data_IF_447704085988
#
_entry.id   IF_447704085988
#
_cell.length_a   1.000
_cell.length_b   1.000
_cell.length_c   1.000
_cell.angle_alpha   90.00
_cell.angle_beta   90.00
_cell.angle_gamma   90.00
#
_symmetry.space_group_name_H-M   'P 1'
#
loop_
_entity.id
_entity.type
_entity.pdbx_description
1 polymer ?
#
# COMPACT_ATOMS: atom_id res chain seq x y z
N UNK A 1 44.53 -37.22 29.52
CA UNK A 1 42.97 -36.88 29.73
C UNK A 1 43.12 -35.86 28.32
N UNK A 2 43.22 -36.15 26.91
CA UNK A 2 42.52 -34.95 25.65
C UNK A 2 41.13 -34.85 25.64
N UNK A 3 40.97 -33.81 25.42
CA UNK A 3 39.51 -33.35 25.25
C UNK A 3 39.43 -33.37 23.63
N UNK A 4 39.04 -34.00 22.68
CA UNK A 4 38.88 -33.91 21.32
C UNK A 4 38.07 -32.68 20.86
N UNK A 5 38.22 -31.89 20.53
CA UNK A 5 37.53 -30.77 20.29
C UNK A 5 36.98 -31.09 18.49
N UNK A 6 35.61 -31.17 18.77
CA UNK A 6 34.72 -31.96 17.32
C UNK A 6 34.88 -30.74 16.55
N UNK A 7 35.47 -30.59 15.60
CA UNK A 7 35.48 -29.75 14.29
C UNK A 7 34.37 -29.83 13.65
N UNK A 8 33.67 -29.12 14.32
CA UNK A 8 32.20 -28.64 13.62
C UNK A 8 32.13 -28.64 12.15
N UNK A 9 31.89 -29.56 11.31
CA UNK A 9 31.33 -29.00 10.25
C UNK A 9 30.76 -27.86 9.60
N UNK A 10 31.62 -26.81 9.22
CA UNK A 10 30.65 -25.77 9.10
C UNK A 10 29.91 -26.15 7.27
N UNK A 11 28.49 -26.19 7.29
CA UNK A 11 28.20 -26.65 6.33
C UNK A 11 27.69 -25.60 5.26
N UNK A 12 28.72 -25.36 4.24
CA UNK A 12 28.98 -24.28 3.18
C UNK A 12 27.12 -23.81 2.88
N UNK A 13 26.44 -22.47 3.05
CA UNK A 13 25.52 -22.14 2.91
C UNK A 13 25.19 -21.92 1.43
N UNK A 14 24.76 -22.82 0.68
CA UNK A 14 24.35 -22.42 -0.32
C UNK A 14 24.39 -20.69 -0.73
N UNK A 15 25.06 -20.49 -2.03
CA UNK A 15 25.10 -18.94 -2.31
C UNK A 15 23.48 -18.66 -2.98
N UNK A 16 23.15 -17.38 -1.87
CA UNK A 16 21.60 -16.96 -2.18
C UNK A 16 21.24 -16.72 -3.58
N UNK A 17 20.51 -17.19 -4.53
CA UNK A 17 19.73 -17.13 -5.87
C UNK A 17 19.59 -15.59 -5.86
N UNK A 18 20.22 -15.37 -7.26
CA UNK A 18 20.40 -13.55 -7.48
C UNK A 18 18.75 -13.47 -7.70
N UNK A 19 18.47 -12.13 -7.34
CA UNK A 19 17.60 -11.75 -6.95
C UNK A 19 16.36 -11.67 -8.20
N UNK A 20 15.69 -12.30 -7.99
CA UNK A 20 14.41 -12.33 -9.32
C UNK A 20 13.71 -11.03 -9.93
N UNK A 21 14.05 -10.51 -11.04
CA UNK A 21 13.09 -9.37 -11.76
C UNK A 21 11.34 -9.48 -11.30
N UNK A 22 10.69 -8.87 -10.39
CA UNK A 22 9.42 -8.78 -10.25
C UNK A 22 8.70 -9.24 -11.91
N UNK A 23 7.79 -10.04 -11.55
CA UNK A 23 6.95 -10.35 -12.59
C UNK A 23 5.70 -9.40 -13.22
N UNK A 24 5.27 -10.23 -13.95
CA UNK A 24 4.47 -8.88 -14.40
C UNK A 24 3.00 -8.63 -13.97
N UNK A 25 2.78 -10.12 -13.08
CA UNK A 25 1.82 -10.44 -12.26
C UNK A 25 2.01 -9.86 -10.60
N UNK A 26 2.98 -10.23 -10.00
CA UNK A 26 3.33 -9.12 -9.30
C UNK A 26 3.65 -7.75 -9.27
N UNK A 27 3.83 -7.37 -9.84
CA UNK A 27 3.26 -5.72 -10.52
C UNK A 27 1.86 -5.56 -10.41
N UNK A 28 1.23 -5.99 -10.92
CA UNK A 28 -0.10 -5.95 -11.20
C UNK A 28 -0.65 -6.39 -10.03
N UNK A 29 -0.67 -7.21 -9.20
CA UNK A 29 -1.36 -7.61 -8.08
C UNK A 29 -1.23 -6.02 -6.73
N UNK A 30 0.30 -5.60 -6.55
CA UNK A 30 1.06 -4.93 -5.76
C UNK A 30 0.70 -3.61 -6.03
N UNK A 31 0.97 -2.92 -7.25
CA UNK A 31 0.79 -1.54 -7.77
C UNK A 31 -0.86 -1.20 -8.60
N UNK A 32 -0.47 -1.94 -9.55
CA UNK A 32 -1.60 -1.46 -10.65
C UNK A 32 -2.92 -2.08 -9.97
N UNK A 33 -3.39 -3.26 -9.39
CA UNK A 33 -4.72 -3.64 -8.71
C UNK A 33 -4.82 -2.29 -7.63
N UNK A 34 -4.08 -2.32 -6.48
CA UNK A 34 -4.39 -1.08 -5.67
C UNK A 34 -4.76 0.03 -5.76
N UNK A 35 -4.13 0.40 -7.00
CA UNK A 35 -3.93 1.83 -7.63
C UNK A 35 -5.21 2.09 -8.41
N UNK A 36 -5.78 1.16 -9.54
CA UNK A 36 -7.08 1.13 -9.91
C UNK A 36 -8.16 0.94 -9.01
N UNK A 37 -8.28 0.28 -7.99
CA UNK A 37 -9.50 0.55 -6.72
C UNK A 37 -9.33 1.55 -6.23
N UNK A 38 -8.33 2.78 -6.44
CA UNK A 38 -8.42 3.74 -5.88
C UNK A 38 -8.53 4.78 -6.60
N UNK A 39 -8.37 4.71 -8.10
CA UNK A 39 -8.90 5.78 -8.97
C UNK A 39 -10.80 5.37 -9.03
N UNK A 40 -11.25 4.09 -8.80
CA UNK A 40 -12.67 3.78 -8.99
C UNK A 40 -13.40 4.16 -7.67
N UNK A 41 -12.68 4.05 -6.62
CA UNK A 41 -12.60 4.97 -5.02
C UNK A 41 -13.10 6.29 -5.15
N UNK A 42 -12.15 6.92 -5.87
CA UNK A 42 -11.47 8.13 -6.32
C UNK A 42 -12.85 9.14 -6.69
N UNK A 43 -12.83 8.31 -8.15
CA UNK A 43 -14.42 9.17 -8.77
C UNK A 43 -15.41 8.77 -8.27
N UNK A 44 -15.60 7.38 -7.75
CA UNK A 44 -17.24 7.44 -6.97
C UNK A 44 -17.41 8.12 -6.05
N UNK A 45 -16.19 8.69 -5.46
CA UNK A 45 -16.39 9.58 -3.98
C UNK A 45 -16.85 10.97 -4.91
N UNK A 46 -15.94 11.07 -5.24
CA UNK A 46 -16.41 12.52 -6.42
C UNK A 46 -17.81 12.56 -6.76
N UNK A 47 -18.10 11.50 -7.58
CA UNK A 47 -19.36 11.78 -8.28
C UNK A 47 -20.56 11.24 -7.38
N UNK A 48 -20.55 10.95 -6.12
CA UNK A 48 -21.42 10.30 -5.27
C UNK A 48 -21.79 10.89 -3.69
N UNK A 49 -20.46 11.38 -3.40
CA UNK A 49 -20.25 11.95 -1.97
C UNK A 49 -20.20 13.32 -2.07
N UNK A 50 -19.52 14.12 -2.94
CA UNK A 50 -18.52 15.08 -3.20
C UNK A 50 -20.69 16.29 -3.63
N UNK A 51 -21.16 16.35 -3.94
CA UNK A 51 -22.24 16.59 -4.14
C UNK A 51 -22.91 16.98 -3.16
N UNK A 52 -23.13 16.54 -1.59
CA UNK A 52 -23.96 16.39 -1.05
C UNK A 52 -22.71 17.26 0.52
N UNK A 53 -21.61 17.88 0.03
CA UNK A 53 -20.96 18.11 1.01
C UNK A 53 -20.69 19.82 0.68
N UNK A 54 -20.69 20.80 1.98
CA UNK A 54 -20.83 22.22 1.60
C UNK A 54 -19.38 22.48 0.78
N UNK A 55 -18.48 21.53 0.07
CA UNK A 55 -17.24 22.24 -0.35
C UNK A 55 -17.47 21.61 -2.08
N UNK A 56 -17.31 22.13 -2.68
CA UNK A 56 -17.51 21.19 -4.52
C UNK A 56 -15.89 21.07 -4.85
N UNK A 57 -14.54 21.45 -4.07
CA UNK A 57 -13.32 20.68 -4.60
C UNK A 57 -13.08 19.40 -4.48
N UNK A 58 -12.13 18.55 -5.22
CA UNK A 58 -11.65 17.63 -5.25
C UNK A 58 -11.60 16.75 -4.12
N UNK A 59 -12.30 16.14 -3.79
CA UNK A 59 -12.28 15.11 -2.17
C UNK A 59 -11.03 14.62 -2.41
N UNK A 60 -10.45 14.59 -0.82
CA UNK A 60 -9.36 13.69 -0.11
C UNK A 60 -9.70 12.09 -0.34
N UNK A 61 -9.09 11.38 -0.50
CA UNK A 61 -9.27 10.15 -0.94
C UNK A 61 -9.82 8.58 0.17
N UNK A 62 -10.58 10.12 1.22
CA UNK A 62 -10.85 9.50 2.52
C UNK A 62 -11.64 8.37 2.20
N UNK A 63 -12.69 7.79 1.64
CA UNK A 63 -13.54 6.79 0.88
C UNK A 63 -12.57 5.41 0.68
N UNK A 64 -11.60 5.80 -0.18
CA UNK A 64 -10.69 4.75 -0.48
C UNK A 64 -9.77 4.42 0.87
N UNK A 65 -9.36 4.88 1.61
CA UNK A 65 -8.87 4.11 2.50
C UNK A 65 -9.77 4.24 3.83
N UNK A 66 -11.49 3.89 4.11
CA UNK A 66 -12.15 4.20 5.06
C UNK A 66 -12.47 2.62 4.13
N UNK A 67 -12.54 2.04 3.23
CA UNK A 67 -12.80 0.72 2.03
C UNK A 67 -12.07 -0.03 2.59
N UNK A 68 -9.89 0.21 2.61
CA UNK A 68 -9.40 -0.44 2.74
C UNK A 68 -9.28 -1.25 4.32
N UNK A 69 -9.48 -0.17 5.35
CA UNK A 69 -9.28 -0.45 6.60
C UNK A 69 -10.72 -1.50 6.60
N UNK A 70 -11.81 -1.60 6.07
CA UNK A 70 -12.98 -2.08 6.34
C UNK A 70 -12.53 -3.35 5.71
N UNK A 71 -12.15 -3.76 4.67
CA UNK A 71 -12.15 -4.40 3.74
C UNK A 71 -10.48 -5.40 3.71
N UNK A 72 -10.00 -5.16 4.84
CA UNK A 72 -8.83 -5.09 5.07
C UNK A 72 -7.90 -6.94 4.70
N UNK A 73 -9.03 -7.72 5.34
CA UNK A 73 -9.13 -9.68 5.17
C UNK A 73 -9.45 -9.96 4.30
N UNK A 74 -10.49 -9.25 3.13
CA UNK A 74 -10.60 -9.21 2.19
C UNK A 74 -9.34 -9.03 1.05
N UNK A 75 -8.56 -8.05 1.30
CA UNK A 75 -7.44 -7.63 0.33
C UNK A 75 -6.18 -8.22 0.28
N UNK A 76 -5.97 -8.47 1.71
CA UNK A 76 -5.15 -9.91 2.13
C UNK A 76 -5.49 -11.25 1.22
N UNK A 77 -6.15 -11.54 1.60
CA UNK A 77 -6.59 -12.94 1.17
C UNK A 77 -6.08 -13.15 -0.44
N UNK A 78 -6.31 -11.78 -1.13
CA UNK A 78 -6.60 -11.59 -2.70
C UNK A 78 -5.08 -11.08 -3.08
N UNK A 79 -4.50 -10.35 -2.61
CA UNK A 79 -3.69 -9.28 -2.85
C UNK A 79 -2.59 -9.53 -2.28
N UNK A 80 -1.83 -10.75 -1.55
CA UNK A 80 -1.14 -11.50 -0.59
C UNK A 80 -1.21 -12.60 -0.56
N UNK A 81 -0.03 -13.74 -1.05
CA UNK A 81 0.52 -15.08 -0.77
C UNK A 81 1.01 -15.31 0.44
N UNK A 82 0.74 -14.51 1.85
CA UNK A 82 1.02 -15.09 3.37
C UNK A 82 -0.31 -15.79 3.60
N UNK A 83 -0.04 -16.75 4.57
CA UNK A 83 -0.90 -17.44 5.65
C UNK A 83 -2.16 -16.33 5.89
N UNK A 84 -3.46 -16.93 5.74
CA UNK A 84 -4.68 -16.05 6.16
C UNK A 84 -4.88 -15.48 7.72
N UNK A 85 -3.89 -16.36 8.95
CA UNK A 85 -3.59 -15.62 10.01
C UNK A 85 -3.31 -15.06 10.25
N UNK A 86 -2.27 -14.27 9.19
CA UNK A 86 -1.39 -13.02 9.34
C UNK A 86 -2.30 -12.00 8.58
N UNK A 87 -3.53 -11.81 8.28
CA UNK A 87 -4.06 -10.58 7.99
C UNK A 87 -4.10 -9.65 9.02
N UNK A 88 -4.47 -10.00 10.39
CA UNK A 88 -4.02 -9.14 11.24
C UNK A 88 -2.59 -7.84 11.56
N UNK A 89 -1.45 -8.40 10.71
CA UNK A 89 -0.50 -7.55 10.46
C UNK A 89 -0.70 -6.92 9.11
N UNK A 90 -1.65 -7.35 8.03
CA UNK A 90 -1.94 -6.55 7.19
C UNK A 90 -2.62 -5.26 7.70
N UNK A 91 -3.98 -5.92 8.35
CA UNK A 91 -4.84 -4.84 8.77
C UNK A 91 -4.21 -3.21 9.65
N UNK A 92 -3.23 -3.95 10.15
CA UNK A 92 -1.82 -3.03 11.20
C UNK A 92 -1.29 -1.95 10.48
N UNK A 93 -0.66 -2.54 9.09
CA UNK A 93 -0.12 -1.75 7.82
C UNK A 93 -0.67 -1.16 7.34
N UNK A 94 -2.56 -1.50 6.96
CA UNK A 94 -3.18 -0.55 6.60
C UNK A 94 -3.80 0.57 7.76
N UNK A 95 -3.82 0.41 8.74
CA UNK A 95 -3.97 1.41 9.63
C UNK A 95 -2.88 2.17 10.23
N UNK A 96 -1.87 1.76 10.33
CA UNK A 96 -0.58 3.32 10.70
C UNK A 96 -0.56 3.73 9.30
N UNK A 97 -1.38 3.63 8.58
CA UNK A 97 -0.80 4.73 6.98
C UNK A 97 -2.06 5.25 7.04
N UNK A 98 -3.19 4.71 6.96
CA UNK A 98 -4.32 5.07 6.89
C UNK A 98 -5.45 6.01 7.62
N UNK A 99 -4.78 6.05 9.03
CA UNK A 99 -5.00 6.36 10.19
C UNK A 99 -4.64 8.26 10.27
N UNK A 100 -3.32 8.32 9.90
CA UNK A 100 -2.53 9.07 9.83
C UNK A 100 -2.84 10.01 8.52
N UNK A 101 -3.21 9.55 8.09
CA UNK A 101 -3.34 10.11 6.63
C UNK A 101 -5.06 10.75 6.56
N UNK A 102 -5.93 10.10 7.11
CA UNK A 102 -7.54 10.20 7.18
C UNK A 102 -7.50 11.98 8.48
N UNK A 103 -6.25 11.98 9.26
CA UNK A 103 -6.73 12.91 10.00
C UNK A 103 -6.15 14.35 9.30
N UNK A 104 -4.90 14.11 8.78
CA UNK A 104 -4.12 15.03 7.69
C UNK A 104 -5.20 15.54 6.85
N UNK A 105 -5.80 14.90 5.55
CA UNK A 105 -6.85 15.04 5.09
C UNK A 105 -8.08 15.62 5.52
N UNK A 106 -8.37 15.46 7.23
CA UNK A 106 -9.27 16.33 7.51
C UNK A 106 -9.30 17.62 8.49
N UNK A 107 -7.91 17.91 8.35
CA UNK A 107 -7.49 18.96 8.69
C UNK A 107 -7.13 19.89 7.47
N UNK A 108 -7.16 19.81 6.21
CA UNK A 108 -6.93 20.53 5.44
C UNK A 108 -5.38 20.83 5.08
N UNK A 109 -4.48 20.01 5.44
CA UNK A 109 -2.80 19.93 5.36
C UNK A 109 -2.93 19.47 3.82
N UNK A 110 -3.46 19.23 3.20
CA UNK A 110 -3.45 18.46 1.93
C UNK A 110 -2.23 18.49 0.88
N UNK A 111 -1.82 19.79 1.00
CA UNK A 111 -0.20 20.76 0.28
C UNK A 111 0.67 19.64 1.10
N UNK A 112 0.59 19.67 1.99
CA UNK A 112 2.11 19.32 2.57
C UNK A 112 2.26 17.50 2.49
N UNK A 113 0.77 17.65 3.03
CA UNK A 113 0.66 15.69 2.44
C UNK A 113 1.16 15.08 1.26
N UNK A 114 1.13 16.09 0.03
CA UNK A 114 1.10 15.26 -1.35
C UNK A 114 2.87 15.37 -1.43
N UNK A 115 3.02 16.08 -0.51
CA UNK A 115 5.34 16.43 -0.82
C UNK A 115 5.74 15.26 0.06
N UNK A 116 5.12 14.49 1.14
CA UNK A 116 5.87 14.11 2.07
C UNK A 116 4.80 12.19 1.21
N UNK A 117 4.10 12.16 1.07
CA UNK A 117 3.44 11.24 0.15
C UNK A 117 4.63 10.61 -1.21
N UNK A 118 5.00 11.61 -1.87
CA UNK A 118 6.03 11.09 -2.71
C UNK A 118 6.91 10.57 -2.24
N UNK A 119 7.64 11.66 -1.30
CA UNK A 119 8.97 11.06 -0.55
C UNK A 119 8.53 9.75 0.15
N UNK A 120 7.56 9.07 0.87
CA UNK A 120 7.29 7.97 1.34
C UNK A 120 7.46 7.02 -0.08
N UNK A 121 6.80 7.78 -1.27
CA UNK A 121 6.37 6.22 -2.25
C UNK A 121 8.10 6.02 -2.85
N UNK A 122 8.75 7.13 -2.84
CA UNK A 122 10.11 6.82 -3.52
C UNK A 122 10.98 6.43 -2.72
N UNK A 123 10.72 6.47 -0.97
CA UNK A 123 11.57 5.95 0.10
C UNK A 123 11.25 4.04 0.33
N UNK A 124 9.76 3.72 -0.30
CA UNK A 124 9.57 2.73 -0.26
C UNK A 124 9.45 2.20 -1.38
N UNK A 125 9.35 2.58 -2.65
CA UNK A 125 9.93 2.19 -4.07
C UNK A 125 11.73 1.55 -4.08
N UNK A 126 12.56 2.83 -3.46
CA UNK A 126 13.89 2.53 -3.39
C UNK A 126 14.30 0.91 -2.61
N UNK A 127 13.26 0.83 -1.30
CA UNK A 127 13.61 -0.62 -0.17
C UNK A 127 13.10 -1.60 -0.75
N UNK A 128 11.76 -1.38 -1.80
CA UNK A 128 11.04 -2.80 -2.47
C UNK A 128 12.10 -2.83 -3.76
N UNK A 129 12.57 -2.44 -4.50
CA UNK A 129 13.09 -2.53 -5.60
C UNK A 129 14.46 -3.87 -5.30
N UNK A 130 14.62 -3.46 -3.82
CA UNK A 130 16.10 -4.95 -3.63
C UNK A 130 15.04 -6.26 -2.80
N UNK A 131 14.06 -5.70 -2.49
CA UNK A 131 13.22 -6.92 -1.76
C UNK A 131 12.38 -7.29 -2.31
N UNK A 132 12.03 -7.04 -4.01
CA UNK A 132 10.97 -7.92 -4.64
C UNK A 132 9.61 -8.50 -4.25
N UNK A 133 8.37 -7.66 -3.84
CA UNK A 133 7.30 -8.21 -3.49
C UNK A 133 6.62 -9.50 -2.11
N UNK A 134 8.34 -9.92 -1.85
CA UNK A 134 8.11 -11.01 -0.94
C UNK A 134 8.30 -10.12 0.12
N UNK A 135 7.44 -9.25 0.21
CA UNK A 135 7.23 -8.06 1.59
C UNK A 135 6.05 -8.97 2.55
N UNK A 136 6.72 -8.97 4.20
CA UNK A 136 5.65 -9.11 5.17
C UNK A 136 4.33 -8.20 5.01
N UNK A 137 3.09 -8.85 5.68
CA UNK A 137 1.92 -8.31 5.31
C UNK A 137 2.40 -6.99 5.58
N UNK A 138 2.37 -6.60 6.41
CA UNK A 138 2.63 -5.22 7.13
C UNK A 138 3.18 -4.12 6.00
N UNK A 139 4.31 -4.91 5.71
CA UNK A 139 5.19 -3.46 4.46
C UNK A 139 3.71 -3.47 3.43
N UNK A 140 3.65 -4.89 2.67
CA UNK A 140 2.44 -5.01 1.40
C UNK A 140 1.28 -3.91 1.63
N UNK A 141 0.87 -3.87 2.56
CA UNK A 141 -0.20 -3.33 3.66
C UNK A 141 0.09 -1.91 3.25
N UNK A 142 1.10 -1.41 3.97
CA UNK A 142 2.18 -0.29 3.73
C UNK A 142 1.94 0.88 2.11
N UNK A 143 2.35 -0.12 1.15
CA UNK A 143 2.34 -0.07 -0.25
C UNK A 143 1.26 -0.31 -1.41
N UNK A 144 -0.03 -1.11 -0.21
CA UNK A 144 -0.97 -0.60 -0.79
C UNK A 144 -1.70 0.24 -0.75
N UNK A 145 -1.81 0.55 0.88
CA UNK A 145 -2.48 1.69 1.13
C UNK A 145 -2.05 3.14 0.25
N UNK A 146 -0.95 3.14 -0.07
CA UNK A 146 -0.12 3.79 -0.89
C UNK A 146 -1.38 4.33 -2.05
N UNK A 147 -0.61 3.32 -2.97
CA UNK A 147 -1.59 3.08 -4.35
C UNK A 147 -2.54 3.46 -4.38
N UNK A 148 -3.76 2.90 -2.99
CA UNK A 148 -5.21 2.91 -3.07
C UNK A 148 -5.22 4.95 -2.68
N UNK A 149 -4.23 5.59 -2.15
CA UNK A 149 -4.47 6.76 -2.05
C UNK A 149 -3.99 7.93 -3.02
N UNK A 150 -3.09 7.37 -3.86
CA UNK A 150 -2.68 7.69 -5.08
C UNK A 150 -3.93 7.77 -6.07
N UNK A 151 -3.99 6.32 -6.08
CA UNK A 151 -5.23 6.59 -7.24
C UNK A 151 -6.76 6.68 -7.14
N UNK A 152 -6.74 7.14 -5.47
CA UNK A 152 -8.11 8.04 -5.36
C UNK A 152 -7.89 9.41 -5.38
N UNK A 153 -6.50 10.16 -5.30
CA UNK A 153 -6.73 11.30 -5.45
C UNK A 153 -6.64 11.49 -7.08
N UNK A 154 -6.19 10.48 -8.05
CA UNK A 154 -6.16 10.78 -9.28
C UNK A 154 -7.35 10.86 -9.93
N UNK A 155 -8.41 9.51 -9.33
CA UNK A 155 -9.63 9.32 -10.01
C UNK A 155 -10.57 10.47 -9.86
N UNK A 156 -10.43 11.32 -8.31
CA UNK A 156 -11.31 12.13 -7.66
C UNK A 156 -10.78 13.39 -8.35
N UNK A 157 -9.50 13.79 -9.14
CA UNK A 157 -9.21 14.89 -9.45
C UNK A 157 -9.09 14.71 -11.38
N UNK A 158 -9.47 13.67 -11.70
CA UNK A 158 -9.98 13.07 -13.07
C UNK A 158 -11.21 13.47 -13.37
N UNK A 159 -11.95 12.61 -12.45
CA UNK A 159 -13.28 13.31 -12.51
C UNK A 159 -14.05 14.42 -12.12
N UNK A 160 -13.05 15.07 -11.84
CA UNK A 160 -13.85 16.40 -11.38
C UNK A 160 -13.28 17.61 -12.50
N UNK A 161 -11.81 17.00 -13.18
CA UNK A 161 -11.69 17.71 -14.35
C UNK A 161 -12.50 17.33 -15.64
N UNK A 162 -12.96 16.35 -15.63
CA UNK A 162 -13.64 15.84 -16.63
C UNK A 162 -15.32 16.30 -17.00
N UNK A 163 -15.67 15.93 -16.02
CA UNK A 163 -16.96 16.05 -15.13
C UNK A 163 -18.00 17.10 -14.65
N UNK A 164 -16.97 17.82 -13.47
CA UNK A 164 -17.17 18.85 -12.89
C UNK A 164 -17.10 20.17 -13.33
#
# INVERSE_FOLDING_TARGET
MEATVSEEATIPVPPSAPPQSATWRETTENVIAPTMFGVVCGAGWQALITPHLPYHLPNPPQGGLLLMLLFSPLLHRFLTHHPQERWKEYLAGVAALAFPLLLIWSTGLGAFVCAGYLAVIVWIWVCTSWWRFNLPPFRLALWHTLGVNIGALSGSFLFFGLLG
#
